data_IF_601448247362
#
_entry.id   IF_601448247362
#
_cell.length_a   1.000
_cell.length_b   1.000
_cell.length_c   1.000
_cell.angle_alpha   90.00
_cell.angle_beta   90.00
_cell.angle_gamma   90.00
#
_symmetry.space_group_name_H-M   'P 1'
#
loop_
_entity.id
_entity.type
_entity.pdbx_description
1 polymer ?
#
# COMPACT_ATOMS: atom_id res chain seq x y z
N UNK A 1 3.51 6.12 14.96
CA UNK A 1 1.99 6.18 13.68
C UNK A 1 0.84 5.42 13.88
N UNK A 2 -0.10 6.29 13.51
CA UNK A 2 -1.52 5.59 13.66
C UNK A 2 -1.73 4.71 12.31
N UNK A 3 -2.16 3.66 12.57
CA UNK A 3 -2.21 2.71 11.00
C UNK A 3 -3.41 3.84 10.10
N UNK A 4 -3.66 4.32 10.41
CA UNK A 4 -4.56 5.37 9.10
C UNK A 4 -3.89 6.22 8.64
N UNK A 5 -2.51 6.99 9.05
CA UNK A 5 -1.67 7.56 8.50
C UNK A 5 -0.54 6.85 7.68
N UNK A 6 0.07 5.41 8.22
CA UNK A 6 0.41 4.20 7.70
C UNK A 6 -0.22 4.03 6.25
N UNK A 7 -1.39 3.85 6.10
CA UNK A 7 -2.48 3.50 4.62
C UNK A 7 -2.61 4.74 3.95
N UNK A 8 -2.85 6.39 4.31
CA UNK A 8 -2.40 7.31 3.83
C UNK A 8 -1.09 7.75 3.08
N UNK A 9 0.26 7.52 3.68
CA UNK A 9 1.17 7.81 3.00
C UNK A 9 1.60 6.38 2.01
N UNK A 10 0.98 5.15 1.98
CA UNK A 10 1.06 4.06 1.41
C UNK A 10 0.63 4.56 -0.01
N UNK A 11 -0.57 5.04 0.03
CA UNK A 11 -1.65 5.38 -0.95
C UNK A 11 -1.08 6.48 -1.74
N UNK A 12 -0.46 7.49 -1.31
CA UNK A 12 -0.02 8.99 -1.52
C UNK A 12 1.41 8.74 -2.54
N UNK A 13 2.03 7.13 -1.80
CA UNK A 13 3.88 6.56 -2.86
C UNK A 13 2.96 5.76 -3.97
N UNK A 14 1.86 5.35 -3.96
CA UNK A 14 1.55 4.70 -5.19
C UNK A 14 0.79 5.72 -6.01
N UNK A 15 0.38 6.44 -5.84
CA UNK A 15 -0.54 7.75 -6.43
C UNK A 15 0.63 8.49 -7.16
N UNK A 16 1.38 9.02 -6.32
CA UNK A 16 2.71 10.07 -7.25
C UNK A 16 3.24 9.17 -8.26
N UNK A 17 3.50 7.78 -8.10
CA UNK A 17 4.40 6.67 -8.40
C UNK A 17 3.29 5.65 -9.68
N UNK A 18 1.86 6.37 -9.89
CA UNK A 18 0.88 5.73 -11.03
C UNK A 18 0.97 5.54 -11.75
N UNK A 19 2.15 5.78 -12.96
CA UNK A 19 2.56 6.10 -14.35
C UNK A 19 4.05 4.72 -14.38
N UNK A 20 4.51 4.61 -12.92
CA UNK A 20 5.28 3.69 -13.31
C UNK A 20 4.93 2.48 -13.62
N UNK A 21 3.93 2.02 -13.55
CA UNK A 21 3.28 0.30 -13.35
C UNK A 21 3.15 -0.08 -12.11
N UNK A 22 3.11 -1.49 -11.76
CA UNK A 22 2.90 -1.94 -10.54
C UNK A 22 4.32 -1.85 -9.39
N UNK A 23 4.05 -1.65 -8.52
CA UNK A 23 5.22 -0.84 -7.08
C UNK A 23 5.59 -1.98 -6.19
N UNK A 24 6.57 -3.07 -6.47
CA UNK A 24 7.27 -4.10 -5.64
C UNK A 24 7.03 -4.06 -4.24
N UNK A 25 6.34 -4.51 -3.30
CA UNK A 25 6.35 -4.55 -1.69
C UNK A 25 6.97 -5.71 -1.52
N UNK A 26 7.53 -6.16 0.08
CA UNK A 26 8.14 -7.10 0.88
C UNK A 26 9.32 -7.74 0.25
N UNK A 27 9.17 -8.73 -0.08
CA UNK A 27 11.06 -9.41 -0.63
C UNK A 27 11.18 -9.30 -1.73
N UNK A 28 10.68 -8.64 -2.93
CA UNK A 28 10.82 -8.91 -3.89
C UNK A 28 11.65 -7.94 -4.25
N UNK A 29 12.75 -8.41 -5.15
CA UNK A 29 13.97 -6.80 -5.41
C UNK A 29 12.87 -5.56 -5.94
N UNK A 30 14.08 -4.63 -5.33
CA UNK A 30 13.61 -2.94 -5.60
C UNK A 30 12.32 -3.21 -4.70
N UNK A 31 11.71 -3.85 -3.77
CA UNK A 31 10.81 -3.63 -2.93
C UNK A 31 11.09 -2.25 -2.09
N UNK A 32 10.25 -1.29 -2.19
CA UNK A 32 9.83 0.13 -1.83
C UNK A 32 9.91 0.03 0.25
N UNK A 33 10.64 0.72 0.55
CA UNK A 33 11.27 0.76 1.78
C UNK A 33 10.20 1.61 2.14
N UNK A 34 9.59 1.23 3.97
CA UNK A 34 8.53 2.37 4.39
C UNK A 34 9.77 3.53 4.58
N UNK A 35 8.56 4.54 4.55
CA UNK A 35 9.12 6.15 4.86
C UNK A 35 9.58 6.12 6.14
N UNK A 36 10.40 7.39 6.81
CA UNK A 36 10.52 7.33 8.17
C UNK A 36 9.78 6.87 9.42
N UNK A 37 10.44 5.84 10.37
CA UNK A 37 9.42 5.77 11.73
C UNK A 37 8.45 4.84 11.05
N UNK A 38 8.15 4.13 10.17
CA UNK A 38 6.66 3.43 9.44
C UNK A 38 7.69 1.68 10.04
N UNK A 39 7.20 0.87 10.56
CA UNK A 39 7.48 -0.52 10.40
C UNK A 39 7.78 -1.36 9.41
N UNK A 40 8.86 -2.02 8.85
CA UNK A 40 7.93 -2.68 7.33
C UNK A 40 6.96 -3.59 8.34
N UNK A 41 6.47 -4.11 9.20
CA UNK A 41 5.45 -4.78 9.48
C UNK A 41 4.31 -4.11 9.21
N UNK A 42 3.99 -2.61 9.78
CA UNK A 42 3.00 -1.85 9.79
C UNK A 42 2.88 -1.17 8.46
N UNK A 43 3.98 -1.07 7.38
CA UNK A 43 3.94 -1.04 5.89
C UNK A 43 3.48 -2.24 5.31
N UNK A 44 3.62 -3.43 5.86
CA UNK A 44 2.69 -4.76 4.77
C UNK A 44 1.55 -5.03 5.22
N UNK A 45 1.26 -4.23 6.25
CA UNK A 45 0.14 -4.87 6.84
C UNK A 45 -1.06 -3.26 6.06
N UNK A 46 -0.37 -2.61 5.62
CA UNK A 46 -1.26 -1.14 4.75
C UNK A 46 -1.63 -2.04 3.71
N UNK A 47 -0.83 -2.69 2.88
CA UNK A 47 -0.61 -2.53 1.63
C UNK A 47 -1.88 -3.68 2.00
N UNK A 48 -1.50 -4.62 2.32
CA UNK A 48 -2.82 -5.57 2.75
C UNK A 48 -4.08 -5.37 3.14
N UNK A 49 -4.60 -4.60 3.88
CA UNK A 49 -5.95 -3.66 4.31
C UNK A 49 -6.36 -2.85 3.05
N UNK A 50 -5.26 -1.68 2.81
CA UNK A 50 -5.86 -1.54 1.53
C UNK A 50 -6.28 -2.66 0.26
N UNK A 51 -5.75 -3.56 0.03
CA UNK A 51 -6.20 -4.51 -0.78
C UNK A 51 -7.13 -5.36 -0.76
N UNK A 52 -7.43 -5.13 0.50
CA UNK A 52 -8.96 -6.03 1.27
C UNK A 52 -10.26 -5.34 0.99
N UNK A 53 -9.74 -3.96 1.33
CA UNK A 53 -10.67 -2.71 0.73
C UNK A 53 -10.40 -2.21 -0.37
N UNK A 54 -10.24 -2.91 -1.53
CA UNK A 54 -9.96 -2.49 -2.89
C UNK A 54 -9.80 -0.80 -3.35
N UNK A 55 -8.93 -0.66 -2.45
CA UNK A 55 -8.37 0.56 -2.50
C UNK A 55 -7.30 0.77 -3.40
N UNK A 56 -6.42 -0.42 -3.31
CA UNK A 56 -5.56 -0.94 -4.54
C UNK A 56 -5.63 -2.21 -5.17
N UNK A 57 -5.00 -2.65 -6.16
CA UNK A 57 -4.43 -3.59 -6.54
C UNK A 57 -3.15 -4.25 -6.34
N UNK A 58 -3.79 -5.24 -5.78
CA UNK A 58 -2.74 -6.39 -5.39
C UNK A 58 -2.47 -7.74 -5.68
N UNK A 59 -0.96 -7.77 -6.69
CA UNK A 59 -0.42 -9.21 -7.32
C UNK A 59 0.46 -10.08 -6.73
N UNK A 60 0.15 -10.72 -5.63
CA UNK A 60 0.93 -11.96 -4.98
C UNK A 60 2.40 -12.20 -5.38
N UNK A 61 3.09 -12.18 -5.05
CA UNK A 61 4.38 -13.23 -5.66
C UNK A 61 4.38 -14.43 -4.43
N UNK A 62 4.41 -15.73 -4.94
CA UNK A 62 4.55 -16.56 -3.99
C UNK A 62 6.38 -16.73 -3.88
N UNK A 63 5.91 -16.48 -1.93
CA UNK A 63 7.42 -16.20 -1.70
C UNK A 63 8.04 -17.67 -1.45
N UNK A 64 9.09 -18.48 -2.34
CA UNK A 64 9.63 -19.76 -2.27
C UNK A 64 10.05 -20.10 -1.06
N UNK A 65 9.91 -19.57 -0.04
CA UNK A 65 10.01 -19.38 1.63
C UNK A 65 8.82 -19.87 2.63
N UNK A 66 8.71 -21.33 2.74
CA UNK A 66 7.11 -21.64 3.49
C UNK A 66 6.63 -20.23 4.31
N UNK A 67 7.58 -19.25 4.62
CA UNK A 67 7.19 -18.06 6.06
C UNK A 67 6.06 -17.52 5.68
N UNK A 68 5.36 -17.26 4.75
CA UNK A 68 4.20 -16.66 4.67
C UNK A 68 3.88 -14.79 4.42
N UNK A 69 5.17 -14.45 4.23
CA UNK A 69 5.59 -13.07 3.99
C UNK A 69 4.94 -12.72 2.96
N UNK A 70 4.31 -11.36 3.25
CA UNK A 70 3.78 -10.77 2.32
C UNK A 70 4.60 -10.25 1.42
N UNK A 71 4.51 -10.24 -0.37
CA UNK A 71 5.67 -9.89 -1.55
C UNK A 71 4.57 -9.97 -2.65
N UNK A 72 4.88 -9.06 -3.21
CA UNK A 72 4.27 -8.89 -4.40
C UNK A 72 4.09 -7.59 -4.77
N UNK A 73 3.09 -6.95 -5.87
CA UNK A 73 3.14 -5.79 -6.59
C UNK A 73 1.85 -4.94 -6.12
N UNK A 74 2.18 -3.66 -6.02
CA UNK A 74 0.45 -3.27 -5.03
C UNK A 74 0.46 -1.70 -6.58
N UNK A 75 -0.44 -1.27 -7.22
CA UNK A 75 -0.66 -0.51 -8.19
C UNK A 75 -2.05 0.32 -7.24
N UNK A 76 -2.06 1.81 -7.59
CA UNK A 76 -3.40 2.14 -7.11
C UNK A 76 -4.42 2.24 -8.31
N UNK A 77 -5.90 2.62 -7.88
CA UNK A 77 -6.72 1.68 -8.81
C UNK A 77 -7.53 3.32 -8.36
N UNK A 78 -8.54 3.13 -9.15
CA UNK A 78 -9.53 4.54 -9.68
C UNK A 78 -10.27 4.48 -8.35
N UNK A 79 -10.97 3.80 -7.43
CA UNK A 79 -11.27 4.11 -6.23
C UNK A 79 -10.10 4.95 -5.40
N UNK A 80 -8.96 3.96 -5.61
CA UNK A 80 -7.76 4.85 -4.18
C UNK A 80 -7.09 6.23 -5.00
N UNK A 81 -7.83 6.70 -6.10
CA UNK A 81 -7.30 7.89 -6.50
C UNK A 81 -8.44 8.54 -5.97
N UNK A 82 -9.76 8.59 -6.46
CA UNK A 82 -10.75 8.96 -5.62
C UNK A 82 -10.69 9.44 -4.14
N UNK A 83 -10.06 8.10 -3.74
CA UNK A 83 -10.25 8.39 -2.08
C UNK A 83 -9.44 9.29 -1.64
N UNK A 84 -7.67 9.34 -2.71
CA UNK A 84 -6.96 10.51 -2.33
C UNK A 84 -7.13 11.37 -2.38
N UNK A 85 -7.93 12.05 -3.63
CA UNK A 85 -8.40 12.98 -3.97
C UNK A 85 -9.88 13.78 -3.22
N UNK A 86 -10.16 12.99 -2.59
CA UNK A 86 -11.38 13.51 -1.61
C UNK A 86 -12.94 13.53 -2.24
N UNK A 87 -12.78 12.77 -3.66
CA UNK A 87 -13.77 12.38 -4.21
C UNK A 87 -14.90 11.54 -3.96
N UNK A 88 -13.99 10.71 -2.96
CA UNK A 88 -15.54 9.82 -2.07
C UNK A 88 -14.70 9.32 -0.98
N UNK A 89 -15.62 9.07 0.13
CA UNK A 89 -15.78 8.42 1.38
C UNK A 89 -14.50 7.73 1.36
N UNK A 90 -13.43 7.09 2.10
CA UNK A 90 -12.60 5.73 2.03
C UNK A 90 -13.58 4.63 3.31
N UNK A 91 -13.39 3.88 2.56
CA UNK A 91 -13.95 2.64 2.79
C UNK A 91 -13.43 1.90 3.95
N UNK A 92 -12.48 2.43 4.47
CA UNK A 92 -11.49 2.05 5.60
C UNK A 92 -10.94 3.42 6.34
N UNK A 93 -10.88 3.68 7.80
CA UNK A 93 -9.73 5.11 7.73
C UNK A 93 -8.45 5.54 7.38
N UNK A 94 -8.51 6.40 6.10
CA UNK A 94 -7.35 7.01 5.77
C UNK A 94 -7.15 8.12 5.89
N UNK A 95 -5.32 8.55 6.94
CA UNK A 95 -5.25 9.73 6.88
C UNK A 95 -4.27 10.29 6.11
N UNK A 96 -3.57 11.06 5.71
CA UNK A 96 -2.66 11.89 5.12
C UNK A 96 -1.72 13.00 6.23
N UNK A 97 -2.78 13.04 6.53
CA UNK A 97 -1.99 14.52 7.88
C UNK A 97 -1.83 13.56 9.40
N UNK A 98 -0.82 13.88 10.33
CA UNK A 98 -0.89 13.20 11.60
C UNK A 98 -1.78 13.30 12.55
#
# INVERSE_FOLDING_TARGET
MKDSVVRGCLLQVLYERQNEGPIPFGHVEQAVPPPGGISRRDWLRAVAQLSEYRVIDWTPVQDKSETGLLSGFAKINALGIKVLEGGVAPPIRISIDE
#
